data_IF_649199868445
#
_entry.id   IF_649199868445
#
_cell.length_a   1.000
_cell.length_b   1.000
_cell.length_c   1.000
_cell.angle_alpha   90.00
_cell.angle_beta   90.00
_cell.angle_gamma   90.00
#
_symmetry.space_group_name_H-M   'P 1'
#
loop_
_entity.id
_entity.type
_entity.pdbx_description
1 polymer ?
#
# COMPACT_ATOMS: atom_id res chain seq x y z
N UNK A 1 12.13 31.98 8.62
CA UNK A 1 13.51 30.75 8.12
C UNK A 1 13.58 29.48 8.73
N UNK A 2 13.10 28.51 8.40
CA UNK A 2 13.85 27.18 9.17
C UNK A 2 15.08 27.02 9.78
N UNK A 3 15.08 27.43 10.85
CA UNK A 3 16.81 27.47 11.22
C UNK A 3 17.18 26.24 11.79
N UNK A 4 16.42 25.23 11.66
CA UNK A 4 16.73 23.76 12.14
C UNK A 4 17.70 22.85 11.31
N UNK A 5 19.03 22.94 11.94
CA UNK A 5 20.05 22.26 11.26
C UNK A 5 19.15 20.89 10.63
N UNK A 6 19.56 19.53 10.02
CA UNK A 6 19.27 18.39 9.94
C UNK A 6 19.98 17.85 10.98
N UNK A 7 19.13 16.76 11.33
CA UNK A 7 20.43 15.92 12.59
C UNK A 7 19.75 14.27 12.33
N UNK A 8 20.79 13.64 11.84
CA UNK A 8 20.14 12.38 11.98
C UNK A 8 19.76 11.52 13.51
N UNK A 9 18.27 10.93 12.46
CA UNK A 9 18.08 9.83 13.82
C UNK A 9 17.99 8.52 13.96
N UNK A 10 19.04 8.51 15.38
CA UNK A 10 19.57 7.15 15.04
C UNK A 10 18.54 6.39 16.62
N UNK A 11 17.95 4.95 15.43
CA UNK A 11 16.79 4.16 15.90
C UNK A 11 17.00 3.02 14.90
N UNK A 12 17.45 2.01 15.84
CA UNK A 12 18.13 0.72 15.43
C UNK A 12 16.56 0.26 14.99
N UNK A 13 16.01 -0.23 15.92
CA UNK A 13 14.04 -0.38 15.53
C UNK A 13 13.47 -0.04 14.10
N UNK A 14 14.11 1.06 13.59
CA UNK A 14 13.72 1.72 12.54
C UNK A 14 14.33 0.76 10.75
N UNK A 15 15.51 0.22 11.33
CA UNK A 15 15.96 -0.78 10.16
C UNK A 15 15.24 -1.85 10.08
N UNK A 16 14.91 -2.77 11.03
CA UNK A 16 13.92 -3.66 10.88
C UNK A 16 12.61 -3.29 9.98
N UNK A 17 11.98 -2.40 10.81
CA UNK A 17 10.83 -1.81 9.55
C UNK A 17 10.78 -1.60 8.38
N UNK A 18 11.79 -0.78 7.84
CA UNK A 18 12.37 -0.55 6.80
C UNK A 18 12.64 -1.61 5.74
N UNK A 19 13.36 -2.84 6.23
CA UNK A 19 13.60 -4.13 5.39
C UNK A 19 12.41 -4.88 5.27
N UNK A 20 11.11 -4.83 6.38
CA UNK A 20 10.00 -5.64 5.84
C UNK A 20 8.92 -5.45 4.67
N UNK A 21 9.27 -4.47 4.09
CA UNK A 21 8.77 -3.71 2.87
C UNK A 21 9.21 -3.99 1.89
N UNK A 22 8.73 -4.34 0.81
CA UNK A 22 9.24 -4.21 -0.39
C UNK A 22 8.57 -2.87 -1.78
N UNK A 23 9.24 -1.80 -1.78
CA UNK A 23 9.40 -0.79 -3.13
C UNK A 23 8.52 0.23 -1.98
N UNK A 24 8.80 0.63 -0.55
CA UNK A 24 8.66 1.43 0.18
C UNK A 24 7.59 2.50 -0.81
N UNK A 25 6.53 3.36 -0.12
CA UNK A 25 6.17 4.67 -0.23
C UNK A 25 5.84 5.53 0.37
N UNK A 26 6.19 7.01 0.72
CA UNK A 26 5.80 7.65 2.17
C UNK A 26 4.94 8.29 1.47
N UNK A 27 3.41 8.88 2.43
CA UNK A 27 2.53 9.38 2.16
C UNK A 27 2.47 10.47 3.75
N UNK A 28 1.89 11.60 3.51
CA UNK A 28 1.59 12.38 4.96
C UNK A 28 0.20 11.82 5.49
N UNK A 29 0.13 11.55 6.28
CA UNK A 29 -0.61 10.62 7.41
C UNK A 29 -1.89 11.92 8.04
N UNK A 30 -2.84 11.76 8.88
CA UNK A 30 -3.74 12.81 8.83
C UNK A 30 -3.49 13.73 10.44
N UNK A 31 -3.69 14.85 10.21
CA UNK A 31 -3.34 15.35 11.45
C UNK A 31 -2.08 16.22 10.86
N UNK A 32 -1.01 16.02 10.14
CA UNK A 32 0.17 16.71 9.89
C UNK A 32 1.48 16.24 10.43
N UNK A 33 1.13 15.31 11.53
CA UNK A 33 2.09 15.16 12.37
C UNK A 33 2.52 13.52 12.24
N UNK A 34 2.19 12.88 11.33
CA UNK A 34 2.22 11.17 11.04
C UNK A 34 2.77 11.24 9.90
N UNK A 35 3.63 9.84 9.49
CA UNK A 35 4.06 9.69 8.35
C UNK A 35 3.23 8.22 7.63
N UNK A 36 3.04 8.02 6.63
CA UNK A 36 2.51 6.67 6.69
C UNK A 36 3.72 6.39 5.17
N UNK A 37 4.22 4.77 6.04
CA UNK A 37 5.30 4.28 4.60
C UNK A 37 4.09 3.24 4.16
N UNK A 38 3.84 2.56 3.00
CA UNK A 38 3.50 1.87 2.10
C UNK A 38 4.42 0.77 1.75
N UNK A 39 4.03 -0.27 1.34
CA UNK A 39 4.34 -1.67 0.84
C UNK A 39 4.57 -2.72 0.51
N UNK A 40 4.64 -3.44 -0.31
CA UNK A 40 4.43 -5.04 0.00
C UNK A 40 5.21 -5.47 0.82
N UNK A 41 4.53 -6.19 1.91
CA UNK A 41 4.86 -6.70 3.04
C UNK A 41 5.80 -8.06 2.09
N UNK A 42 6.55 -8.47 2.24
CA UNK A 42 7.84 -9.33 2.08
C UNK A 42 7.49 -10.83 2.90
N UNK A 43 6.91 -11.81 2.66
CA UNK A 43 7.04 -12.90 3.01
C UNK A 43 7.33 -13.99 4.02
N UNK A 44 8.98 -13.01 3.25
CA UNK A 44 10.40 -13.94 4.46
C UNK A 44 11.61 -12.40 4.16
N UNK A 45 12.46 -12.78 4.72
CA UNK A 45 14.01 -11.73 4.92
C UNK A 45 14.51 -11.49 3.60
N UNK A 46 14.17 -12.55 2.57
CA UNK A 46 15.13 -13.01 1.29
C UNK A 46 15.02 -12.16 0.32
N UNK A 47 15.51 -11.27 -0.35
CA UNK A 47 15.85 -10.34 -1.23
C UNK A 47 14.29 -10.98 -2.53
N UNK A 48 14.16 -11.73 -3.24
CA UNK A 48 13.08 -12.13 -4.08
C UNK A 48 12.24 -12.38 -2.97
N UNK A 49 11.89 -12.49 -1.86
CA UNK A 49 10.57 -13.13 -1.21
C UNK A 49 9.27 -12.28 -2.24
N UNK A 50 8.16 -12.96 -2.52
CA UNK A 50 7.13 -12.59 -3.10
C UNK A 50 6.62 -11.76 -1.81
N UNK A 51 5.30 -10.53 -2.17
CA UNK A 51 4.77 -10.02 -1.48
C UNK A 51 3.37 -10.68 -0.68
N UNK A 52 2.98 -10.92 0.13
CA UNK A 52 2.18 -11.35 1.28
C UNK A 52 1.00 -10.42 0.56
N UNK A 53 1.19 -9.32 0.67
CA UNK A 53 -0.19 -8.24 1.31
C UNK A 53 0.66 -6.95 -0.11
N UNK A 54 -0.13 -6.00 1.07
CA UNK A 54 0.21 -4.43 1.08
C UNK A 54 0.12 -4.08 2.58
N UNK A 55 0.91 -3.36 3.13
CA UNK A 55 1.45 -3.24 4.79
C UNK A 55 1.58 -1.56 4.65
N UNK A 56 0.67 -1.11 5.71
CA UNK A 56 0.87 0.69 5.77
C UNK A 56 1.31 0.51 7.49
N UNK A 57 2.69 1.21 7.48
CA UNK A 57 2.88 1.33 8.99
C UNK A 57 3.16 3.15 8.97
N UNK A 58 2.61 3.52 10.18
CA UNK A 58 2.71 4.77 10.67
C UNK A 58 4.03 4.98 11.38
N UNK A 59 4.46 6.53 11.45
CA UNK A 59 5.34 6.83 12.01
C UNK A 59 4.27 8.07 12.73
N UNK A 60 4.68 8.22 14.09
CA UNK A 60 4.35 9.35 14.85
C UNK A 60 5.52 10.51 14.51
N UNK A 61 5.29 11.17 14.35
CA UNK A 61 6.33 12.36 14.36
C UNK A 61 7.08 12.87 15.72
N UNK A 62 6.19 12.91 16.55
CA UNK A 62 6.22 12.98 18.02
C UNK A 62 6.92 12.64 19.12
N UNK A 63 6.83 11.06 18.72
CA UNK A 63 7.40 10.16 19.63
C UNK A 63 8.35 9.52 18.64
N UNK A 64 8.47 9.73 17.39
CA UNK A 64 9.26 9.02 16.43
C UNK A 64 9.05 7.38 16.71
N UNK A 65 8.07 6.80 16.94
CA UNK A 65 7.58 5.75 17.14
C UNK A 65 6.89 4.91 15.64
N UNK A 66 7.47 3.99 15.23
CA UNK A 66 6.54 2.96 14.12
C UNK A 66 5.45 2.51 14.70
N UNK A 67 4.41 1.90 14.04
CA UNK A 67 3.35 0.93 14.34
C UNK A 67 3.00 0.66 13.12
N UNK A 68 2.06 -0.41 13.00
CA UNK A 68 1.29 -1.26 12.24
C UNK A 68 0.01 -0.43 12.10
N UNK A 69 -0.80 0.12 11.06
CA UNK A 69 -1.80 1.32 10.83
C UNK A 69 -3.06 0.62 9.86
N UNK A 70 -2.39 -0.46 9.20
CA UNK A 70 -2.85 -1.23 8.32
C UNK A 70 -2.43 -2.30 7.42
N UNK A 71 -3.28 -3.31 7.22
CA UNK A 71 -2.96 -4.12 6.45
C UNK A 71 -4.06 -4.80 5.01
N UNK A 72 -4.04 -4.68 4.30
CA UNK A 72 -4.53 -5.23 3.05
C UNK A 72 -5.64 -6.26 3.32
N UNK A 73 -6.64 -6.43 3.21
CA UNK A 73 -7.30 -7.33 3.03
C UNK A 73 -6.92 -8.42 2.31
N UNK A 74 -6.67 -9.66 2.12
CA UNK A 74 -6.58 -10.44 1.47
C UNK A 74 -6.94 -11.12 0.33
N UNK A 75 -8.45 -10.77 0.34
CA UNK A 75 -9.52 -11.04 -0.65
C UNK A 75 -8.93 -9.73 -1.70
N UNK A 76 -9.04 -8.50 -1.44
CA UNK A 76 -8.50 -7.20 -1.77
C UNK A 76 -7.11 -7.19 -2.68
N UNK A 77 -6.26 -7.73 -1.82
CA UNK A 77 -4.49 -7.84 -3.05
C UNK A 77 -4.84 -8.71 -3.33
N UNK A 78 -5.21 -10.17 -3.56
CA UNK A 78 -5.96 -11.26 -4.61
C UNK A 78 -6.13 -10.49 -5.80
N UNK A 79 -6.86 -9.65 -6.07
CA UNK A 79 -7.30 -8.67 -6.98
C UNK A 79 -6.54 -8.29 -7.65
N UNK A 80 -5.04 -7.34 -7.41
CA UNK A 80 -3.82 -6.92 -7.72
C UNK A 80 -2.93 -8.08 -8.35
N UNK A 81 -3.28 -9.48 -7.97
CA UNK A 81 -1.95 -10.23 -8.19
C UNK A 81 -2.97 -11.48 -9.11
N UNK A 82 -3.97 -10.91 -9.55
CA UNK A 82 -4.41 -11.79 -11.20
C UNK A 82 -5.37 -13.12 -10.27
N UNK A 83 -4.95 -13.60 -9.01
CA UNK A 83 -5.48 -14.67 -8.30
C UNK A 83 -7.17 -15.04 -8.28
N UNK A 84 -7.55 -13.43 -8.36
CA UNK A 84 -9.45 -13.63 -8.06
C UNK A 84 -10.12 -14.19 -9.09
N UNK A 85 -9.36 -14.02 -10.39
CA UNK A 85 -9.99 -14.99 -11.61
C UNK A 85 -9.56 -16.51 -11.83
N UNK A 86 -9.07 -16.86 -10.84
CA UNK A 86 -8.74 -18.16 -10.92
C UNK A 86 -9.65 -19.13 -9.60
N UNK A 87 -9.71 -18.13 -8.75
CA UNK A 87 -10.98 -19.00 -7.82
C UNK A 87 -11.99 -19.07 -8.26
N UNK A 88 -12.99 -18.44 -9.45
CA UNK A 88 -14.19 -18.44 -9.44
C UNK A 88 -14.18 -19.52 -11.04
N UNK A 89 -13.30 -20.16 -11.21
CA UNK A 89 -13.19 -21.18 -12.63
C UNK A 89 -12.51 -21.89 -12.30
N UNK A 90 -12.26 -23.09 -11.40
CA UNK A 90 -12.12 -24.18 -11.17
C UNK A 90 -10.72 -24.69 -11.75
N UNK A 91 -9.87 -23.76 -12.30
CA UNK A 91 -8.89 -23.60 -13.46
C UNK A 91 -8.20 -23.79 -12.95
N UNK A 92 -6.63 -24.23 -13.46
CA UNK A 92 -5.09 -24.19 -13.01
C UNK A 92 -4.67 -22.21 -13.22
N UNK A 93 -4.02 -22.39 -12.01
CA UNK A 93 -3.39 -20.46 -11.37
C UNK A 93 -2.74 -20.70 -13.09
N UNK A 94 -3.17 -19.44 -13.97
CA UNK A 94 -2.84 -19.29 -15.49
C UNK A 94 -1.01 -19.33 -15.13
N UNK A 95 -0.61 -19.55 -15.47
CA UNK A 95 1.33 -18.88 -15.88
C UNK A 95 1.63 -17.54 -15.50
N UNK A 96 0.49 -16.79 -16.00
CA UNK A 96 0.78 -15.18 -15.74
C UNK A 96 0.21 -14.72 -14.34
N UNK A 97 -0.06 -15.41 -13.48
CA UNK A 97 -0.58 -15.03 -12.19
C UNK A 97 0.79 -15.29 -11.51
N UNK A 98 2.02 -15.91 -12.42
CA UNK A 98 3.23 -16.16 -11.06
C UNK A 98 4.01 -15.73 -11.94
N UNK A 99 4.18 -14.68 -12.98
CA UNK A 99 5.38 -14.06 -13.31
C UNK A 99 5.42 -12.93 -13.97
N UNK A 100 4.13 -11.79 -13.29
CA UNK A 100 3.90 -10.50 -14.07
C UNK A 100 4.38 -9.77 -12.84
N UNK A 101 4.93 -8.66 -13.10
CA UNK A 101 5.63 -7.44 -12.01
C UNK A 101 4.41 -6.66 -12.06
N UNK A 102 3.53 -7.07 -11.37
CA UNK A 102 2.36 -6.28 -11.27
C UNK A 102 1.96 -4.93 -10.30
N UNK A 103 2.82 -4.03 -10.81
CA UNK A 103 3.08 -2.88 -9.87
C UNK A 103 1.78 -2.10 -9.75
N UNK A 104 1.48 -2.21 -8.38
CA UNK A 104 0.64 -1.43 -8.01
C UNK A 104 1.28 0.32 -7.66
N UNK A 105 0.14 1.19 -8.83
CA UNK A 105 0.06 2.64 -8.00
C UNK A 105 -0.22 2.80 -6.41
N UNK A 106 0.13 3.45 -5.71
CA UNK A 106 0.21 4.10 -4.62
C UNK A 106 -0.15 5.36 -4.61
N UNK A 107 -0.79 6.00 -4.10
CA UNK A 107 -0.97 7.49 -3.91
C UNK A 107 -2.00 8.11 -3.01
N UNK A 108 -2.23 9.44 -2.73
CA UNK A 108 -3.19 10.19 -1.71
C UNK A 108 -2.34 10.88 -1.03
N UNK A 109 -2.50 11.53 0.49
CA UNK A 109 -1.84 11.89 1.43
C UNK A 109 -3.42 12.47 2.35
N UNK A 110 -2.52 12.97 3.32
CA UNK A 110 -3.91 13.61 4.35
C UNK A 110 -4.40 12.42 5.19
N UNK A 111 -4.23 10.90 5.13
CA UNK A 111 -4.69 10.05 6.05
C UNK A 111 -5.25 9.48 4.97
N UNK A 112 -5.29 9.45 3.80
CA UNK A 112 -6.39 8.72 2.13
C UNK A 112 -5.06 7.83 1.54
N UNK A 113 -5.21 6.67 1.35
CA UNK A 113 -3.81 6.27 0.37
C UNK A 113 -4.92 5.52 -0.56
N UNK A 114 -4.64 5.17 -1.55
CA UNK A 114 -5.46 4.23 -3.20
C UNK A 114 -4.17 4.09 -3.66
N UNK A 115 -4.68 2.59 -4.12
CA UNK A 115 -4.13 1.86 -4.91
C UNK A 115 -4.53 1.48 -6.27
N UNK A 116 -4.23 1.46 -7.50
CA UNK A 116 -4.43 1.31 -8.95
C UNK A 116 -3.84 -0.07 -8.97
N UNK A 117 -4.12 -0.95 -9.77
CA UNK A 117 -3.69 -2.31 -10.66
C UNK A 117 -4.01 -2.47 -11.53
N UNK A 118 -2.96 -2.90 -12.90
CA UNK A 118 -3.26 -3.40 -14.18
C UNK A 118 -4.65 -4.09 -14.05
N UNK A 119 -4.84 -5.14 -13.10
CA UNK A 119 -5.50 -6.13 -13.10
C UNK A 119 -7.00 -6.01 -12.06
N UNK A 120 -6.71 -4.48 -11.42
CA UNK A 120 -7.95 -3.96 -10.80
C UNK A 120 -8.71 -3.17 -11.68
N UNK A 121 -9.45 -3.79 -12.68
CA UNK A 121 -10.09 -2.90 -13.39
C UNK A 121 -11.27 -1.95 -13.08
N UNK A 122 -11.36 -0.95 -13.27
CA UNK A 122 -12.91 0.05 -12.74
C UNK A 122 -13.11 0.60 -11.74
N UNK A 123 -11.88 -0.16 -10.52
CA UNK A 123 -12.07 -0.07 -9.29
C UNK A 123 -10.55 0.11 -8.85
N UNK A 124 -10.66 0.92 -7.34
CA UNK A 124 -9.77 1.71 -6.54
C UNK A 124 -9.56 0.76 -5.53
N UNK A 125 -8.91 -0.14 -4.76
CA UNK A 125 -8.70 0.22 -3.30
C UNK A 125 -8.26 0.92 -2.44
N UNK A 126 -8.84 1.48 -1.30
CA UNK A 126 -9.39 2.64 -0.83
C UNK A 126 -8.37 2.14 0.83
N UNK A 127 -7.55 2.86 1.83
CA UNK A 127 -7.89 2.74 2.57
C UNK A 127 -7.48 4.34 3.65
N UNK A 128 -8.32 4.14 4.41
CA UNK A 128 -8.24 5.42 4.98
C UNK A 128 -7.72 5.87 7.07
N UNK A 129 -7.50 6.51 7.02
CA UNK A 129 -6.44 6.47 8.50
C UNK A 129 -7.99 6.50 9.58
N UNK A 130 -8.13 5.68 10.53
CA UNK A 130 -8.70 6.22 11.95
C UNK A 130 -8.05 6.89 12.80
N UNK A 131 -8.70 8.15 13.18
CA UNK A 131 -8.29 8.92 14.50
C UNK A 131 -7.72 8.32 15.91
N UNK A 132 -8.49 7.45 15.80
CA UNK A 132 -8.26 6.20 17.13
C UNK A 132 -8.03 5.45 17.52
N UNK A 133 -6.52 5.42 16.23
CA UNK A 133 -5.22 3.83 16.26
C UNK A 133 -6.18 2.77 16.01
N UNK A 134 -7.02 2.63 15.26
CA UNK A 134 -7.89 1.55 15.17
C UNK A 134 -7.14 1.02 13.25
N UNK A 135 -6.80 -0.33 13.13
CA UNK A 135 -6.49 -0.76 11.54
C UNK A 135 -7.32 -0.09 10.76
N UNK A 136 -7.10 1.07 10.21
CA UNK A 136 -7.93 2.03 9.49
C UNK A 136 -8.67 0.88 8.26
N UNK A 137 -9.76 2.21 7.71
CA UNK A 137 -10.38 1.64 7.12
C UNK A 137 -10.46 1.24 5.64
N UNK A 138 -10.98 0.30 5.39
CA UNK A 138 -10.34 -0.58 3.52
C UNK A 138 -11.81 -0.39 2.90
N UNK A 139 -11.68 0.13 1.80
CA UNK A 139 -13.40 0.11 1.17
C UNK A 139 -12.43 -0.05 -0.96
N UNK A 140 -13.54 -0.26 -1.29
CA UNK A 140 -13.31 -0.22 -2.74
C UNK A 140 -14.45 0.59 -3.24
N UNK A 141 -13.53 1.43 -4.52
CA UNK A 141 -14.17 2.55 -4.80
C UNK A 141 -14.25 1.90 -6.62
N UNK A 142 -15.51 1.78 -6.47
CA UNK A 142 -16.39 1.52 -7.89
C UNK A 142 -16.29 2.38 -8.77
N UNK A 143 -16.72 2.27 -10.26
CA UNK A 143 -17.14 3.13 -11.03
C UNK A 143 -16.23 4.44 -11.32
N UNK A 144 -15.14 4.47 -11.57
CA UNK A 144 -14.13 5.00 -11.88
C UNK A 144 -14.25 4.49 -14.09
N UNK A 145 -13.88 5.47 -14.65
CA UNK A 145 -13.91 5.72 -16.30
C UNK A 145 -13.13 4.57 -16.48
N UNK A 146 -13.49 4.34 -17.94
CA UNK A 146 -11.91 3.27 -18.32
C UNK A 146 -10.92 4.37 -19.29
N UNK A 147 -9.98 3.40 -19.54
CA UNK A 147 -9.30 3.65 -20.09
C UNK A 147 -9.09 4.39 -21.02
N UNK A 148 -10.49 3.92 -21.96
CA UNK A 148 -10.73 4.71 -23.03
C UNK A 148 -11.93 6.11 -23.00
N UNK A 149 -12.70 5.95 -21.81
CA UNK A 149 -13.09 6.81 -21.48
C UNK A 149 -13.03 8.61 -20.54
N UNK A 150 -11.01 8.13 -20.29
CA UNK A 150 -10.38 9.27 -20.21
C UNK A 150 -9.86 9.89 -21.13
N UNK A 151 -10.01 9.28 -22.28
CA UNK A 151 -9.34 9.92 -23.38
C UNK A 151 -10.01 10.94 -24.02
N UNK A 152 -11.56 11.00 -23.31
CA UNK A 152 -12.35 12.09 -23.80
C UNK A 152 -12.41 12.98 -22.76
N UNK A 153 -11.46 13.08 -21.84
CA UNK A 153 -11.18 13.66 -20.68
C UNK A 153 -10.17 15.13 -21.05
N UNK A 154 -9.16 14.82 -22.11
CA UNK A 154 -7.97 15.65 -22.44
C UNK A 154 -8.42 16.73 -24.37
#
# INVERSE_FOLDING_TARGET
MLTGGWAPVERAAWGDAFEVLKRPRLLAGAGGRRVLMIGGLRSSFAMDAPCSTVLILRLDLATTEWEEAGHMPPNMYRCFTGLCEAASQGGAIPAAATGGNNKVKVFGGNGKVWFAGKRVRWKLAMWEEDEMGSSGKWDWVDGLPGYGDVVSLF
#
